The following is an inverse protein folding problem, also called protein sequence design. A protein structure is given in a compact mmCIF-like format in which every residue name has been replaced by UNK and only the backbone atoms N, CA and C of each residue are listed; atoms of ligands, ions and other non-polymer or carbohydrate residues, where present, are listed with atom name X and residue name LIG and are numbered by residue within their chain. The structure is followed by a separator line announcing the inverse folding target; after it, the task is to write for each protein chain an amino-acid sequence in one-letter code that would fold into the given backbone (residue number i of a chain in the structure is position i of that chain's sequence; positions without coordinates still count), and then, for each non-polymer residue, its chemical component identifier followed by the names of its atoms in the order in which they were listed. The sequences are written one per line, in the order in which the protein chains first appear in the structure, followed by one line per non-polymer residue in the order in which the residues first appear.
data_IF_811073062131
#
_entry.id   IF_811073062131
#
_cell.length_a   1.000
_cell.length_b   1.000
_cell.length_c   1.000
_cell.angle_alpha   90.00
_cell.angle_beta   90.00
_cell.angle_gamma   90.00
#
_symmetry.space_group_name_H-M   'P 1'
#
loop_
_entity.id
_entity.type
_entity.pdbx_description
1 polymer ?
#
# COMPACT_ATOMS: atom_id res chain seq x y z
N UNK A 1 -11.84 22.63 18.85
CA UNK A 1 -13.25 21.83 18.94
C UNK A 1 -13.56 21.48 17.98
N UNK A 2 -13.38 20.96 16.33
CA UNK A 2 -13.81 20.46 15.36
C UNK A 2 -12.40 19.53 15.40
N UNK A 3 -11.59 19.82 15.31
CA UNK A 3 -9.98 19.18 15.61
C UNK A 3 -10.34 17.45 16.65
N UNK A 4 -10.46 18.10 17.39
CA UNK A 4 -10.64 16.47 18.71
C UNK A 4 -12.34 15.87 18.26
N UNK A 5 -13.64 16.87 17.54
CA UNK A 5 -14.53 15.86 16.92
C UNK A 5 -14.08 14.71 15.98
N UNK A 6 -12.85 15.22 15.02
CA UNK A 6 -12.46 14.54 14.21
C UNK A 6 -11.48 13.23 14.22
N UNK A 7 -10.68 13.75 15.34
CA UNK A 7 -9.34 12.87 15.82
C UNK A 7 -10.44 11.45 16.69
N UNK A 8 -11.29 11.89 17.61
CA UNK A 8 -12.40 11.02 18.30
C UNK A 8 -13.12 10.31 17.21
N UNK A 9 -13.63 10.41 15.85
CA UNK A 9 -14.41 10.07 15.08
C UNK A 9 -13.52 8.71 14.36
N UNK A 10 -12.22 9.19 14.11
CA UNK A 10 -11.04 8.71 13.66
C UNK A 10 -10.83 7.13 14.34
N UNK A 11 -10.41 7.71 15.72
CA UNK A 11 -10.19 6.70 16.65
C UNK A 11 -11.44 6.10 17.20
N UNK A 12 -12.37 5.83 17.14
CA UNK A 12 -13.90 5.57 17.02
C UNK A 12 -13.81 4.23 15.95
N UNK A 13 -13.82 5.16 14.66
CA UNK A 13 -13.58 4.04 13.24
C UNK A 13 -12.28 2.96 12.99
N UNK A 14 -11.45 3.50 13.49
CA UNK A 14 -10.19 2.51 13.65
C UNK A 14 -10.47 1.73 15.20
N UNK A 15 -11.03 1.96 15.51
CA UNK A 15 -10.85 1.43 17.03
C UNK A 15 -9.46 1.36 17.67
N UNK A 16 -9.19 2.50 17.38
CA UNK A 16 -7.74 2.60 17.65
C UNK A 16 -7.85 2.94 19.50
N UNK A 17 -6.71 2.52 20.21
CA UNK A 17 -6.54 2.96 21.65
C UNK A 17 -5.17 4.26 21.78
N UNK A 18 -5.91 5.01 22.55
CA UNK A 18 -4.73 6.28 22.60
C UNK A 18 -4.77 6.77 24.27
N UNK A 19 -3.95 6.79 24.79
CA UNK A 19 -3.27 7.45 25.75
C UNK A 19 -3.38 8.79 26.00
N UNK A 20 -4.80 9.39 26.57
CA UNK A 20 -4.89 10.47 27.07
C UNK A 20 -3.88 11.33 27.61
N UNK A 21 -2.54 10.88 27.63
CA UNK A 21 -1.64 11.55 28.75
C UNK A 21 -0.27 12.27 27.56
N UNK A 22 -0.59 11.21 26.33
CA UNK A 22 0.20 11.55 25.10
C UNK A 22 -0.68 12.51 24.56
N UNK A 23 -0.28 14.06 24.43
CA UNK A 23 -0.50 14.77 23.01
C UNK A 23 -0.46 14.55 21.73
N UNK A 24 -1.46 15.05 20.84
CA UNK A 24 -1.25 15.06 19.64
C UNK A 24 -0.42 15.98 19.40
N UNK A 25 0.58 16.39 18.74
CA UNK A 25 0.86 17.49 18.06
C UNK A 25 0.90 17.21 16.92
N UNK A 26 1.02 18.95 16.44
CA UNK A 26 0.99 19.41 15.18
C UNK A 26 2.21 20.40 15.04
N UNK A 27 3.64 20.13 14.14
CA UNK A 27 4.04 21.37 14.04
C UNK A 27 4.48 22.01 12.78
N UNK A 28 4.23 23.34 12.46
CA UNK A 28 4.23 23.71 11.07
C UNK A 28 5.69 24.73 11.61
N UNK A 29 6.75 24.81 10.67
CA UNK A 29 7.23 25.35 9.87
C UNK A 29 7.47 26.01 8.40
N UNK A 30 8.08 27.43 8.17
CA UNK A 30 8.00 28.11 7.16
C UNK A 30 8.83 27.27 5.91
N UNK A 31 8.30 27.05 4.75
CA UNK A 31 8.59 26.64 3.50
C UNK A 31 8.57 27.59 2.15
N UNK A 32 9.39 29.04 2.20
CA UNK A 32 9.45 30.22 1.56
C UNK A 32 9.62 29.18 -0.10
N UNK A 33 8.75 30.30 -0.87
CA UNK A 33 8.82 29.72 -2.45
C UNK A 33 8.77 28.54 -2.41
N UNK A 34 7.76 28.03 -1.98
CA UNK A 34 6.90 26.49 -2.56
C UNK A 34 5.72 26.69 -2.92
N UNK A 35 4.98 25.83 -3.98
CA UNK A 35 3.96 25.80 -4.48
C UNK A 35 2.67 24.64 -3.77
N UNK A 36 3.69 24.56 -2.47
CA UNK A 36 2.07 23.77 -1.35
C UNK A 36 2.57 23.33 -0.37
N UNK A 37 2.31 22.88 0.75
CA UNK A 37 3.19 22.29 1.51
C UNK A 37 3.06 20.69 1.56
N UNK A 38 3.99 20.14 2.47
CA UNK A 38 4.02 19.01 2.91
C UNK A 38 3.91 18.54 4.16
N UNK A 39 3.24 17.32 4.20
CA UNK A 39 2.52 16.67 5.29
C UNK A 39 3.43 15.34 5.50
N UNK A 40 3.40 15.09 6.73
CA UNK A 40 4.07 13.46 7.56
C UNK A 40 3.54 13.13 8.80
N UNK A 41 3.69 11.98 9.21
CA UNK A 41 3.40 12.00 10.82
C UNK A 41 4.32 11.06 11.07
N UNK A 42 4.79 10.97 12.29
CA UNK A 42 5.73 9.70 13.02
C UNK A 42 5.14 9.95 14.49
N UNK A 43 5.17 8.63 14.92
CA UNK A 43 4.63 8.68 16.54
C UNK A 43 3.59 9.56 16.49
N UNK A 44 2.87 10.16 17.38
CA UNK A 44 2.09 11.51 18.38
C UNK A 44 2.62 12.62 17.57
N UNK A 45 3.27 12.85 16.88
CA UNK A 45 3.43 14.10 15.81
C UNK A 45 3.38 14.12 14.36
N UNK A 46 2.53 15.28 13.67
CA UNK A 46 1.92 15.47 12.44
C UNK A 46 3.02 16.69 12.37
N UNK A 47 3.62 16.51 11.06
CA UNK A 47 4.80 17.84 10.91
C UNK A 47 4.35 18.17 9.25
N UNK A 48 4.56 20.24 8.97
CA UNK A 48 3.95 20.02 7.91
C UNK A 48 5.09 21.56 7.82
N UNK A 49 5.71 21.52 6.70
CA UNK A 49 6.53 22.64 6.03
C UNK A 49 4.72 23.39 4.85
N UNK A 50 5.11 24.75 5.48
CA UNK A 50 4.02 25.59 5.21
C UNK A 50 4.29 26.64 4.12
N UNK A 51 3.24 27.38 3.27
CA UNK A 51 3.72 28.38 2.52
C UNK A 51 3.96 29.72 3.54
N UNK A 52 4.94 30.71 3.32
CA UNK A 52 4.83 31.98 4.31
C UNK A 52 3.46 32.38 3.47
N UNK A 53 2.86 32.07 2.73
CA UNK A 53 1.50 32.86 2.39
C UNK A 53 0.12 32.70 2.33
N UNK A 54 0.53 31.18 3.20
CA UNK A 54 -0.67 30.10 2.72
C UNK A 54 -2.08 30.96 2.85
N UNK A 55 -2.94 30.79 2.22
CA UNK A 55 -4.51 31.14 2.88
C UNK A 55 -5.05 30.02 2.94
N UNK A 56 -5.34 28.88 2.72
CA UNK A 56 -6.06 27.56 2.60
C UNK A 56 -6.10 26.88 3.88
N UNK A 57 -6.50 27.39 5.13
CA UNK A 57 -5.99 26.47 5.99
C UNK A 57 -6.92 25.30 6.64
N UNK A 58 -8.38 25.39 5.78
CA UNK A 58 -8.69 23.80 5.64
C UNK A 58 -8.59 22.87 5.22
N UNK A 59 -7.79 23.39 3.76
CA UNK A 59 -6.96 22.17 2.95
C UNK A 59 -6.14 21.93 3.63
N UNK A 60 -5.38 23.01 4.48
CA UNK A 60 -4.23 22.46 5.38
C UNK A 60 -4.90 21.35 6.28
N UNK A 61 -5.85 21.52 7.00
CA UNK A 61 -6.07 20.79 8.45
C UNK A 61 -6.85 18.98 7.80
N UNK A 62 -7.38 19.53 6.29
CA UNK A 62 -7.89 18.15 6.41
C UNK A 62 -6.55 17.28 5.67
N UNK A 63 -5.24 17.70 5.28
CA UNK A 63 -4.16 16.81 4.79
C UNK A 63 -3.79 16.09 6.55
N UNK A 64 -3.14 17.62 7.29
CA UNK A 64 -3.09 17.35 8.34
C UNK A 64 -3.44 16.08 9.07
N UNK A 65 -5.20 16.07 8.75
CA UNK A 65 -5.92 15.18 9.67
C UNK A 65 -5.79 13.39 8.84
N UNK A 66 -5.35 13.80 7.32
CA UNK A 66 -4.74 12.58 6.91
C UNK A 66 -3.61 11.48 7.54
N UNK A 67 -2.79 12.83 7.84
CA UNK A 67 -1.67 12.07 8.42
C UNK A 67 -1.80 11.72 10.19
N UNK A 68 -2.56 12.48 10.64
CA UNK A 68 -2.73 12.02 11.94
C UNK A 68 -3.68 10.35 11.95
N UNK A 69 -4.94 10.19 10.86
CA UNK A 69 -5.56 9.00 10.62
C UNK A 69 -4.34 8.00 10.20
N UNK A 70 -3.48 8.19 9.81
CA UNK A 70 -2.53 6.99 9.84
C UNK A 70 -1.51 6.89 10.95
N UNK A 71 -1.61 7.73 12.16
CA UNK A 71 -1.29 7.32 13.10
C UNK A 71 -2.55 6.58 14.22
N UNK A 72 -3.42 6.90 13.80
CA UNK A 72 -4.78 5.77 14.44
C UNK A 72 -5.14 4.64 14.21
N UNK A 73 -4.61 4.34 12.98
CA UNK A 73 -4.54 3.14 12.27
C UNK A 73 -3.43 2.32 12.58
N UNK A 74 -2.56 2.74 13.01
CA UNK A 74 -1.32 2.19 13.77
C UNK A 74 -1.59 1.96 15.18
N UNK A 75 -2.66 3.07 15.74
CA UNK A 75 -2.53 2.30 17.15
C UNK A 75 -3.82 1.57 17.56
N UNK A 76 -4.21 0.72 16.31
CA UNK A 76 -5.24 -0.20 16.51
C UNK A 76 -4.48 -1.45 17.49
N UNK A 77 -5.10 -1.86 18.56
CA UNK A 77 -4.55 -3.09 19.29
C UNK A 77 -4.46 -4.34 18.31
N UNK A 78 -3.73 -5.21 18.74
CA UNK A 78 -3.12 -6.32 17.82
C UNK A 78 -4.55 -7.24 17.48
N UNK A 79 -5.35 -7.37 17.97
CA UNK A 79 -6.48 -8.13 18.37
C UNK A 79 -7.52 -7.86 16.63
N UNK A 80 -7.57 -6.61 16.50
CA UNK A 80 -8.27 -5.78 15.81
C UNK A 80 -7.18 -5.55 14.72
N UNK A 81 -5.59 -5.06 14.49
CA UNK A 81 -5.05 -5.51 13.54
C UNK A 81 -5.76 -7.26 12.72
N UNK A 82 -4.91 -8.27 13.80
CA UNK A 82 -5.37 -9.14 13.40
C UNK A 82 -6.55 -9.94 13.01
N UNK A 83 -7.93 -9.28 13.33
CA UNK A 83 -8.81 -9.19 12.59
C UNK A 83 -9.27 -8.85 11.14
N UNK A 84 -8.80 -7.91 11.13
CA UNK A 84 -8.54 -7.13 9.67
C UNK A 84 -7.49 -7.96 8.81
N UNK A 85 -6.27 -8.28 8.80
CA UNK A 85 -5.94 -8.76 8.24
C UNK A 85 -6.46 -10.31 8.35
N UNK A 86 -6.97 -11.12 8.97
CA UNK A 86 -8.15 -12.25 8.74
C UNK A 86 -8.99 -12.53 7.95
N UNK A 87 -9.60 -11.00 7.96
CA UNK A 87 -10.88 -10.92 7.04
C UNK A 87 -10.32 -10.68 5.27
N UNK A 88 -9.22 -9.82 5.26
CA UNK A 88 -8.87 -9.89 3.76
C UNK A 88 -8.31 -11.11 3.36
N UNK A 89 -7.26 -11.94 4.40
CA UNK A 89 -6.99 -13.41 3.87
C UNK A 89 -7.90 -14.10 3.55
N UNK A 90 -8.75 -14.09 4.47
CA UNK A 90 -10.38 -15.09 3.85
C UNK A 90 -11.01 -15.01 2.78
N UNK A 91 -11.23 -13.63 2.77
CA UNK A 91 -12.42 -13.05 1.60
C UNK A 91 -11.81 -13.49 0.22
N UNK A 92 -12.88 -14.51 -0.48
CA UNK A 92 -12.44 -15.14 -1.74
C UNK A 92 -11.82 -14.43 -2.85
N UNK A 93 -12.15 -12.96 -2.75
CA UNK A 93 -11.85 -12.02 -4.19
C UNK A 93 -10.25 -12.26 -3.91
N UNK A 94 -10.15 -12.53 -5.57
CA UNK A 94 -8.77 -12.56 -6.29
C UNK A 94 -7.84 -11.11 -5.20
N UNK A 95 -8.30 -10.02 -5.65
CA UNK A 95 -8.22 -8.33 -5.32
C UNK A 95 -8.08 -8.09 -3.97
N UNK A 96 -8.42 -9.46 -2.42
CA UNK A 96 -8.24 -9.11 -1.89
C UNK A 96 -6.84 -8.73 -1.00
N UNK A 97 -5.12 -9.24 -1.69
CA UNK A 97 -4.33 -8.94 -1.38
C UNK A 97 -3.97 -7.67 -1.58
N UNK A 98 -4.04 -6.94 -2.69
CA UNK A 98 -3.72 -5.57 -3.21
C UNK A 98 -4.80 -4.54 -2.35
N UNK A 99 -6.13 -5.24 -2.43
CA UNK A 99 -6.75 -4.15 -2.04
C UNK A 99 -6.59 -4.08 -0.38
N UNK A 100 -5.78 -4.60 0.21
CA UNK A 100 -5.37 -4.30 1.48
C UNK A 100 -4.32 -3.75 1.83
N UNK A 101 -3.41 -4.00 0.68
CA UNK A 101 -2.05 -2.98 0.84
C UNK A 101 -2.47 -1.83 0.72
N UNK A 102 -3.45 -0.98 -0.04
CA UNK A 102 -4.22 0.65 0.14
C UNK A 102 -4.58 0.97 1.09
N UNK A 103 -5.41 -0.14 2.19
CA UNK A 103 -5.97 0.45 2.75
C UNK A 103 -5.87 1.60 3.58
N UNK A 104 -4.82 1.43 4.37
CA UNK A 104 -4.40 2.33 5.30
C UNK A 104 -4.40 4.05 4.56
N UNK A 105 -3.71 3.99 3.25
CA UNK A 105 -3.45 5.14 2.54
C UNK A 105 -5.11 5.36 2.14
N UNK A 106 -5.84 4.70 1.48
CA UNK A 106 -6.90 4.95 1.02
C UNK A 106 -8.25 5.36 1.98
N UNK A 107 -7.93 4.31 3.33
CA UNK A 107 -8.71 5.26 4.44
C UNK A 107 -8.17 6.55 4.99
N UNK A 108 -7.34 6.77 4.83
CA UNK A 108 -6.57 7.85 5.46
C UNK A 108 -7.44 9.36 4.45
N UNK A 109 -6.76 9.12 2.97
CA UNK A 109 -7.10 10.11 2.03
C UNK A 109 -8.74 10.10 2.23
N UNK A 110 -9.94 8.70 2.19
CA UNK A 110 -11.24 9.28 2.42
C UNK A 110 -11.92 10.00 3.71
N UNK A 111 -10.78 9.75 4.74
CA UNK A 111 -11.38 10.31 5.73
C UNK A 111 -11.03 11.88 5.63
N UNK A 112 -9.22 12.22 5.93
CA UNK A 112 -9.12 13.36 5.84
C UNK A 112 -9.14 14.01 4.83
N UNK A 113 -9.10 14.05 3.42
CA UNK A 113 -9.40 14.61 2.35
C UNK A 113 -10.36 14.42 1.71
N UNK A 114 -11.34 13.48 1.75
CA UNK A 114 -12.75 13.23 2.01
C UNK A 114 -13.54 14.14 2.84
N UNK A 115 -14.03 12.87 3.96
CA UNK A 115 -15.14 13.66 4.84
C UNK A 115 -14.81 14.74 5.43
N UNK A 116 -13.88 14.94 6.27
CA UNK A 116 -13.25 16.48 7.24
C UNK A 116 -13.06 17.11 5.87
N UNK A 117 -12.40 17.06 4.80
CA UNK A 117 -12.65 18.17 3.97
C UNK A 117 -14.26 19.00 3.48
N UNK A 118 -15.13 18.13 3.54
CA UNK A 118 -16.42 18.17 3.35
C UNK A 118 -16.98 18.66 4.34
N UNK A 119 -16.59 18.62 5.34
CA UNK A 119 -17.21 18.85 6.80
C UNK A 119 -16.66 20.48 6.65
N UNK A 120 -15.57 21.11 6.64
CA UNK A 120 -14.84 21.92 6.57
C UNK A 120 -15.49 23.09 5.48
N UNK A 121 -16.11 22.28 4.12
CA UNK A 121 -16.48 23.46 3.19
C UNK A 121 -17.70 23.41 2.67
N UNK A 122 -18.65 22.64 3.45
CA UNK A 122 -20.19 22.46 3.16
C UNK A 122 -20.28 21.01 1.94
N UNK A 123 -18.97 21.03 0.52
CA UNK A 123 -19.14 20.27 -0.43
C UNK A 123 -17.84 19.14 -0.17
N UNK A 124 -17.82 18.26 -1.01
CA UNK A 124 -16.70 17.44 -1.71
C UNK A 124 -16.16 18.01 -2.53
N UNK A 125 -14.73 18.10 -2.40
CA UNK A 125 -13.73 18.39 -3.59
C UNK A 125 -13.79 17.45 -5.18
N UNK A 126 -13.89 18.38 -5.98
CA UNK A 126 -14.23 18.07 -7.12
C UNK A 126 -12.64 17.47 -7.97
N UNK A 127 -11.81 17.70 -7.22
CA UNK A 127 -10.64 17.94 -7.93
C UNK A 127 -9.42 16.48 -7.43
N UNK A 128 -8.44 16.18 -7.18
CA UNK A 128 -7.86 14.63 -7.32
C UNK A 128 -7.85 14.93 -5.55
N UNK A 129 -7.68 13.59 -4.94
CA UNK A 129 -7.67 14.31 -3.09
C UNK A 129 -6.39 13.15 -2.99
N UNK A 130 -5.83 12.70 -4.19
CA UNK A 130 -4.66 12.18 -4.10
C UNK A 130 -4.04 12.03 -5.23
N UNK A 131 -2.31 12.11 -5.38
CA UNK A 131 -1.69 12.37 -6.45
C UNK A 131 -1.54 11.00 -7.36
N UNK A 132 -1.94 9.57 -6.52
CA UNK A 132 -1.70 8.59 -7.12
C UNK A 132 -2.92 7.86 -7.38
N UNK A 133 -3.36 7.57 -9.00
CA UNK A 133 -4.23 6.88 -9.26
C UNK A 133 -4.82 6.20 -8.68
N UNK A 134 -4.37 5.28 -8.44
CA UNK A 134 -4.95 4.21 -7.45
C UNK A 134 -5.60 4.14 -6.16
N UNK A 135 -4.93 5.53 -5.57
CA UNK A 135 -5.42 5.43 -3.66
C UNK A 135 -6.29 6.46 -4.13
N UNK A 136 -6.30 8.09 -5.15
CA UNK A 136 -7.48 8.51 -5.78
C UNK A 136 -8.99 7.71 -5.32
N UNK A 137 -8.52 7.40 -6.94
CA UNK A 137 -10.09 6.47 -7.33
C UNK A 137 -10.65 5.72 -6.26
N UNK A 138 -9.76 4.98 -5.25
CA UNK A 138 -10.12 3.57 -4.92
C UNK A 138 -10.96 4.43 -3.48
N UNK A 139 -10.33 6.06 -3.00
CA UNK A 139 -11.20 7.10 -1.72
C UNK A 139 -12.39 7.62 -1.96
N UNK A 140 -11.89 7.81 -3.69
CA UNK A 140 -13.26 8.48 -3.55
C UNK A 140 -14.32 7.66 -4.15
N UNK A 141 -13.97 6.29 -4.45
CA UNK A 141 -15.13 5.44 -5.01
C UNK A 141 -15.70 4.77 -3.63
N UNK A 142 -14.84 4.36 -1.97
CA UNK A 142 -15.13 3.80 -1.01
C UNK A 142 -15.98 5.04 0.08
N UNK A 143 -16.23 6.50 -0.16
CA UNK A 143 -15.94 7.42 0.50
C UNK A 143 -17.18 7.11 0.96
N UNK A 144 -18.05 6.81 -0.25
CA UNK A 144 -19.35 6.91 0.79
C UNK A 144 -19.93 5.76 1.82
N UNK A 145 -19.06 4.58 1.91
CA UNK A 145 -19.38 3.83 2.59
C UNK A 145 -18.53 4.02 4.38
N UNK A 146 -17.68 4.81 4.00
CA UNK A 146 -16.44 5.68 5.08
C UNK A 146 -17.40 6.86 5.68
N UNK A 147 -18.19 7.32 5.17
CA UNK A 147 -19.15 8.30 5.67
C UNK A 147 -20.10 7.99 6.06
N UNK A 148 -20.93 6.99 5.50
CA UNK A 148 -21.61 6.25 6.55
C UNK A 148 -21.16 5.93 7.96
N UNK A 149 -20.15 4.96 7.82
CA UNK A 149 -19.67 4.69 9.01
C UNK A 149 -19.20 5.58 10.04
N UNK A 150 -19.11 6.27 9.75
CA UNK A 150 -18.41 7.66 10.55
C UNK A 150 -19.43 9.04 11.08
N UNK A 151 -20.74 8.78 10.18
CA UNK A 151 -22.17 9.39 10.43
C UNK A 151 -22.77 8.71 11.47
N UNK A 152 -22.72 7.21 11.88
CA UNK A 152 -23.63 6.12 12.21
C UNK A 152 -22.80 6.03 13.56
N UNK A 153 -21.69 6.09 13.64
CA UNK A 153 -20.24 6.01 14.61
C UNK A 153 -19.99 4.49 14.89
N UNK A 154 -20.05 3.50 13.63
CA UNK A 154 -19.18 2.42 13.39
C UNK A 154 -18.18 2.44 12.92
N UNK A 155 -18.00 1.66 13.95
CA UNK A 155 -16.23 1.12 14.01
C UNK A 155 -16.01 0.37 11.94
N UNK A 156 -14.93 -0.11 12.12
CA UNK A 156 -14.41 -0.54 11.26
C UNK A 156 -14.47 -2.61 11.36
N UNK A 157 -14.90 -3.17 10.60
CA UNK A 157 -15.73 -4.49 10.84
C UNK A 157 -15.62 -5.22 9.87
N UNK A 158 -15.90 -7.02 9.67
CA UNK A 158 -15.95 -7.69 8.73
C UNK A 158 -16.93 -7.14 7.13
N UNK A 159 -17.79 -6.45 7.40
CA UNK A 159 -18.74 -5.87 6.35
C UNK A 159 -18.03 -4.89 5.86
N UNK A 160 -17.97 -3.85 6.92
CA UNK A 160 -16.72 -2.58 6.25
C UNK A 160 -16.03 -3.56 5.13
N UNK A 161 -14.76 -4.38 5.60
CA UNK A 161 -13.88 -5.16 4.84
C UNK A 161 -14.53 -5.53 3.34
N UNK A 162 -15.49 -6.48 3.86
CA UNK A 162 -16.22 -6.98 2.36
C UNK A 162 -16.50 -5.91 1.54
N UNK A 163 -17.49 -4.91 2.20
CA UNK A 163 -17.89 -3.77 0.96
C UNK A 163 -16.52 -3.11 0.29
N UNK A 164 -15.49 -2.58 0.81
CA UNK A 164 -14.75 -2.12 0.25
C UNK A 164 -13.77 -2.96 -0.64
N UNK A 165 -13.31 -4.35 0.03
CA UNK A 165 -13.15 -4.97 -1.42
C UNK A 165 -13.91 -5.33 -2.63
N UNK A 166 -15.45 -5.19 -2.51
CA UNK A 166 -16.21 -5.35 -3.55
C UNK A 166 -16.18 -4.33 -4.08
N UNK A 167 -15.93 -2.75 -3.49
CA UNK A 167 -15.52 -1.98 -4.17
C UNK A 167 -14.13 -2.17 -5.11
N UNK A 168 -12.94 -1.93 -5.23
CA UNK A 168 -12.32 -2.26 -5.52
C UNK A 168 -12.71 -3.65 -6.33
N UNK A 169 -12.86 -4.45 -6.53
CA UNK A 169 -12.96 -5.96 -7.08
C UNK A 169 -14.26 -5.31 -8.59
N UNK A 170 -15.50 -4.74 -8.26
CA UNK A 170 -16.41 -4.64 -9.23
C UNK A 170 -16.01 -3.75 -10.27
N UNK A 171 -15.01 -2.37 -10.03
CA UNK A 171 -14.45 -1.87 -10.83
C UNK A 171 -13.29 -1.98 -11.54
N UNK A 172 -12.10 -2.29 -10.48
CA UNK A 172 -10.78 -2.28 -10.36
C UNK A 172 -9.95 -3.67 -10.79
N UNK A 173 -10.89 -5.48 -10.66
CA UNK A 173 -10.00 -6.06 -10.65
C UNK A 173 -8.86 -6.12 -11.48
N UNK A 174 -8.58 -5.47 -12.41
CA UNK A 174 -7.40 -5.88 -13.18
C UNK A 174 -6.26 -5.10 -13.12
N UNK A 175 -6.36 -4.50 -11.98
CA UNK A 175 -5.12 -3.84 -11.11
C UNK A 175 -4.12 -4.73 -10.38
N UNK A 176 -4.75 -5.67 -10.01
CA UNK A 176 -3.49 -6.91 -9.90
C UNK A 176 -2.77 -7.45 -10.78
N UNK A 177 -3.09 -6.79 -12.05
CA UNK A 177 -2.11 -7.14 -12.90
C UNK A 177 -0.73 -5.89 -13.82
N UNK A 178 -1.65 -4.54 -13.30
CA UNK A 178 -0.67 -3.01 -13.95
C UNK A 178 0.17 -3.20 -13.09
N UNK A 179 1.84 -3.68 -13.63
CA UNK A 179 2.85 -3.16 -13.01
C UNK A 179 3.18 -2.24 -11.97
N UNK A 180 2.10 -0.74 -12.61
CA UNK A 180 2.72 0.39 -11.93
C UNK A 180 1.89 0.48 -10.38
N UNK A 181 0.82 -0.22 -10.38
CA UNK A 181 -0.01 -0.59 -9.05
C UNK A 181 1.15 -1.44 -7.99
N UNK A 182 1.10 -2.73 -8.74
CA UNK A 182 1.16 -3.92 -7.90
C UNK A 182 3.31 -3.83 -7.48
N UNK A 183 3.71 -3.42 -8.52
CA UNK A 183 5.29 -2.73 -7.85
C UNK A 183 5.24 -1.67 -7.02
N UNK A 184 4.35 -1.22 -6.41
CA UNK A 184 4.25 -0.28 -5.58
C UNK A 184 4.63 -0.94 -4.09
N UNK A 185 4.63 -2.52 -4.23
CA UNK A 185 4.49 -3.14 -2.72
C UNK A 185 5.52 -4.09 -3.13
N UNK A 186 6.26 -4.43 -3.00
CA UNK A 186 7.31 -5.37 -3.77
C UNK A 186 8.57 -6.12 -2.27
N UNK A 187 8.86 -7.42 -2.88
CA UNK A 187 9.92 -8.08 -2.58
C UNK A 187 10.57 -8.96 -3.41
N UNK A 188 12.06 -8.11 -3.20
CA UNK A 188 12.75 -8.42 -4.43
C UNK A 188 13.69 -9.24 -3.42
N UNK A 189 13.90 -10.63 -4.67
CA UNK A 189 15.33 -11.34 -4.02
C UNK A 189 16.17 -11.58 -5.92
N UNK A 190 17.35 -11.00 -5.70
CA UNK A 190 18.48 -10.85 -6.38
C UNK A 190 19.79 -11.58 -6.16
N UNK A 191 20.62 -11.83 -6.97
CA UNK A 191 22.33 -11.82 -6.26
C UNK A 191 22.99 -10.59 -6.49
N UNK A 192 22.48 -9.64 -7.37
CA UNK A 192 22.93 -8.39 -7.54
C UNK A 192 22.35 -7.01 -6.80
N UNK A 193 22.81 -6.47 -5.64
CA UNK A 193 21.91 -5.69 -5.00
C UNK A 193 21.77 -4.04 -5.87
N UNK A 194 22.58 -4.01 -7.15
CA UNK A 194 22.43 -3.14 -8.41
C UNK A 194 21.26 -3.13 -9.28
N UNK A 195 20.46 -4.59 -8.94
CA UNK A 195 19.21 -4.78 -9.30
C UNK A 195 17.80 -3.58 -8.56
N UNK A 196 17.94 -3.75 -7.66
CA UNK A 196 16.98 -3.05 -6.55
C UNK A 196 16.93 -1.58 -7.39
N UNK A 197 18.12 -0.67 -7.72
CA UNK A 197 18.29 0.22 -7.96
C UNK A 197 17.41 0.60 -9.66
N UNK A 198 17.36 -0.14 -10.54
CA UNK A 198 16.46 -0.84 -11.38
C UNK A 198 15.28 -0.69 -11.22
N UNK A 199 14.48 -1.18 -9.95
CA UNK A 199 12.76 -1.17 -9.42
C UNK A 199 12.77 0.09 -9.06
N UNK A 200 13.58 0.97 -7.94
CA UNK A 200 13.58 1.94 -8.18
C UNK A 200 13.08 3.54 -8.91
N UNK A 201 14.35 2.83 -10.39
CA UNK A 201 14.31 3.77 -11.43
C UNK A 201 12.87 3.15 -12.34
N UNK A 202 12.57 2.29 -12.66
CA UNK A 202 11.17 1.64 -13.32
C UNK A 202 10.01 1.61 -12.71
N UNK A 203 9.99 1.98 -11.77
CA UNK A 203 8.75 1.86 -10.62
C UNK A 203 8.95 2.85 -9.38
N UNK A 204 9.17 4.38 -9.59
CA UNK A 204 9.79 5.21 -8.62
C UNK A 204 8.93 5.10 -7.38
N UNK A 205 7.36 4.79 -7.45
CA UNK A 205 6.84 5.44 -6.44
C UNK A 205 6.63 3.79 -5.77
N UNK A 206 6.92 3.49 -4.23
CA UNK A 206 7.02 2.72 -3.67
C UNK A 206 6.44 2.96 -2.25
N UNK A 207 5.28 1.99 -1.93
CA UNK A 207 4.81 2.29 -0.13
C UNK A 207 5.98 0.96 0.30
N UNK A 208 5.91 -0.31 0.10
CA UNK A 208 6.94 -1.13 0.67
C UNK A 208 7.36 -1.64 -0.13
N UNK A 209 8.87 -1.55 0.53
CA UNK A 209 9.89 -2.41 -0.21
C UNK A 209 10.89 -3.45 0.35
N UNK A 210 10.75 -4.61 0.45
CA UNK A 210 11.55 -5.63 1.01
C UNK A 210 12.88 -5.87 -0.36
N UNK A 211 14.06 -6.41 0.33
CA UNK A 211 14.90 -7.07 -0.91
C UNK A 211 16.23 -7.62 -0.21
N UNK A 212 16.14 -8.78 -0.57
CA UNK A 212 17.73 -9.53 -0.64
C UNK A 212 18.52 -9.95 -1.41
N UNK A 213 20.04 -9.92 -1.23
CA UNK A 213 20.69 -10.13 -2.27
C UNK A 213 20.82 -11.76 -2.36
N UNK A 214 20.43 -12.83 -1.47
CA UNK A 214 20.76 -14.30 -1.27
C UNK A 214 19.35 -14.89 -1.60
N UNK A 215 19.44 -15.77 -2.80
CA UNK A 215 18.37 -16.59 -3.09
C UNK A 215 18.55 -17.94 -2.08
N UNK A 216 18.05 -18.19 -1.03
CA UNK A 216 18.15 -19.27 -0.35
C UNK A 216 16.57 -19.78 0.49
N UNK A 217 16.43 -20.75 1.23
CA UNK A 217 15.48 -21.22 1.59
C UNK A 217 14.97 -20.47 2.79
N UNK A 218 15.41 -19.69 3.66
CA UNK A 218 15.48 -18.58 4.29
C UNK A 218 14.60 -17.41 3.87
N UNK A 219 15.38 -16.79 2.96
CA UNK A 219 15.19 -15.76 2.14
C UNK A 219 13.69 -15.69 1.25
N UNK A 220 13.63 -16.75 0.95
CA UNK A 220 12.19 -17.37 -0.11
C UNK A 220 11.18 -17.45 1.18
N UNK A 221 11.33 -18.22 2.05
CA UNK A 221 10.19 -18.15 3.62
C UNK A 221 9.97 -16.78 3.78
N UNK A 222 10.78 -16.04 3.93
CA UNK A 222 10.73 -14.45 4.45
C UNK A 222 9.70 -13.98 3.65
N UNK A 223 9.89 -13.70 2.29
CA UNK A 223 9.56 -13.40 0.71
C UNK A 223 7.74 -14.10 0.88
N UNK A 224 7.44 -15.33 1.22
CA UNK A 224 6.17 -15.98 1.21
C UNK A 224 5.34 -15.41 2.16
N UNK A 225 6.11 -15.13 3.68
CA UNK A 225 4.87 -14.22 4.60
C UNK A 225 4.97 -13.25 4.42
N UNK A 226 5.43 -12.23 3.50
CA UNK A 226 5.11 -10.97 3.12
C UNK A 226 3.95 -10.97 2.19
N UNK A 227 3.17 -10.52 2.00
CA UNK A 227 1.81 -10.01 1.13
C UNK A 227 2.60 -9.29 0.06
N UNK A 228 3.36 -9.33 -0.27
CA UNK A 228 4.21 -7.94 -1.67
C UNK A 228 4.07 -8.64 -2.63
N UNK A 229 4.10 -8.03 -3.91
CA UNK A 229 4.35 -8.26 -4.85
C UNK A 229 6.09 -9.02 -5.24
N UNK A 230 5.96 -10.64 -5.67
CA UNK A 230 7.19 -11.44 -5.33
C UNK A 230 8.09 -11.18 -6.74
N UNK A 231 9.88 -10.70 -6.38
CA UNK A 231 10.35 -10.82 -7.45
C UNK A 231 11.44 -11.63 -7.21
N UNK A 232 11.86 -12.51 -7.85
CA UNK A 232 12.96 -13.25 -8.01
C UNK A 232 13.83 -13.20 -9.22
N UNK A 233 15.37 -12.95 -9.23
CA UNK A 233 16.05 -12.83 -10.26
C UNK A 233 17.54 -13.41 -10.05
N UNK A 234 17.43 -14.88 -10.73
CA UNK A 234 18.18 -15.56 -11.19
C UNK A 234 19.42 -15.40 -12.16
N UNK A 235 20.39 -14.56 -11.72
CA UNK A 235 21.57 -14.47 -12.55
C UNK A 235 22.80 -14.86 -12.00
N UNK A 236 22.57 -16.00 -11.27
CA UNK A 236 23.47 -16.90 -10.70
C UNK A 236 23.60 -18.27 -11.13
N UNK A 237 24.29 -19.17 -10.72
CA UNK A 237 24.02 -20.72 -10.41
C UNK A 237 22.54 -20.66 -10.56
N UNK A 238 22.00 -20.77 -12.16
CA UNK A 238 20.69 -20.75 -12.54
C UNK A 238 19.64 -21.62 -12.25
N UNK A 239 20.55 -23.17 -12.66
CA UNK A 239 19.95 -24.08 -12.24
C UNK A 239 19.06 -24.83 -11.19
N UNK A 240 20.34 -24.53 -9.99
CA UNK A 240 20.11 -24.97 -8.81
C UNK A 240 18.87 -23.85 -8.09
N UNK A 241 19.14 -22.45 -8.28
CA UNK A 241 18.31 -21.24 -7.70
C UNK A 241 16.93 -21.78 -8.56
N UNK A 242 16.74 -22.09 -9.41
CA UNK A 242 15.35 -21.93 -10.27
C UNK A 242 14.47 -24.14 -10.08
N UNK A 243 15.60 -24.23 -9.30
CA UNK A 243 15.08 -26.04 -8.72
C UNK A 243 14.41 -25.16 -7.27
N UNK A 244 15.46 -24.39 -6.88
CA UNK A 244 15.25 -24.17 -5.74
C UNK A 244 13.34 -23.45 -5.19
N UNK A 245 13.76 -22.37 -6.16
CA UNK A 245 12.25 -21.95 -6.22
C UNK A 245 11.09 -22.53 -6.85
N UNK A 246 11.36 -23.42 -7.72
CA UNK A 246 9.88 -24.24 -8.13
C UNK A 246 9.93 -25.07 -7.06
N UNK A 247 10.68 -25.66 -6.18
CA UNK A 247 10.39 -26.54 -4.78
C UNK A 247 9.54 -25.54 -3.90
N UNK A 248 10.22 -24.34 -3.39
CA UNK A 248 9.64 -23.80 -2.23
C UNK A 248 8.10 -23.19 -2.81
N UNK A 249 7.68 -22.80 -4.01
CA UNK A 249 6.49 -22.40 -4.80
C UNK A 249 5.35 -23.74 -4.64
N UNK A 250 4.28 -24.23 -4.51
CA UNK A 250 4.05 -25.29 -4.63
C UNK A 250 2.94 -25.04 -6.08
N UNK A 251 2.69 -23.92 -6.34
CA UNK A 251 1.83 -23.30 -7.53
C UNK A 251 3.23 -23.52 -8.84
N UNK A 252 4.70 -23.40 -8.78
CA UNK A 252 5.05 -24.17 -9.95
C UNK A 252 5.49 -25.62 -9.75
N UNK A 253 4.74 -26.28 -8.97
CA UNK A 253 4.81 -27.87 -9.44
C UNK A 253 5.00 -28.25 -10.86
N UNK A 254 4.01 -27.48 -11.98
CA UNK A 254 4.11 -28.67 -13.25
C UNK A 254 4.70 -27.25 -14.42
N UNK A 255 5.32 -26.34 -13.56
CA UNK A 255 6.35 -24.97 -14.75
C UNK A 255 7.71 -26.00 -15.05
N UNK A 256 7.35 -26.12 -16.24
CA UNK A 256 8.67 -26.06 -16.81
C UNK A 256 9.83 -25.07 -17.54
N UNK A 257 10.93 -25.15 -17.36
CA UNK A 257 11.96 -24.27 -17.79
C UNK A 257 12.98 -24.48 -18.26
N UNK A 258 14.05 -23.76 -19.12
CA UNK A 258 15.14 -23.99 -19.42
C UNK A 258 16.15 -22.87 -18.75
N UNK A 259 16.89 -23.57 -17.60
CA UNK A 259 17.93 -22.82 -16.75
C UNK A 259 19.01 -21.90 -17.83
N UNK A 260 19.19 -22.66 -18.66
CA UNK A 260 20.42 -21.76 -20.01
C UNK A 260 19.70 -20.96 -21.13
N UNK A 261 18.34 -20.80 -20.57
CA UNK A 261 17.68 -19.15 -21.96
C UNK A 261 17.26 -18.52 -20.90
N UNK A 262 17.33 -17.27 -21.36
CA UNK A 262 16.28 -16.59 -20.89
C UNK A 262 15.29 -16.23 -20.86
N UNK A 263 14.63 -15.85 -19.73
CA UNK A 263 12.87 -15.76 -19.67
C UNK A 263 12.61 -14.88 -18.32
N UNK A 264 11.19 -14.46 -18.36
CA UNK A 264 10.76 -13.68 -17.96
C UNK A 264 9.12 -14.43 -17.66
N UNK A 265 8.79 -15.05 -16.06
CA UNK A 265 7.52 -16.14 -16.18
C UNK A 265 6.97 -15.19 -15.22
N UNK A 266 5.34 -14.89 -14.86
CA UNK A 266 4.40 -14.68 -13.86
C UNK A 266 3.81 -15.97 -13.42
N UNK A 267 3.11 -16.05 -12.36
CA UNK A 267 2.58 -16.77 -11.55
C UNK A 267 1.60 -16.34 -10.65
N UNK A 268 0.01 -16.29 -10.38
CA UNK A 268 -0.55 -15.83 -9.16
C UNK A 268 -0.44 -16.61 -8.22
N UNK A 269 0.01 -16.47 -6.87
CA UNK A 269 -0.20 -17.42 -5.94
C UNK A 269 -1.50 -17.75 -4.93
N UNK A 270 -1.14 -18.52 -4.49
CA UNK A 270 -2.65 -18.75 -3.52
C UNK A 270 -2.93 -18.04 -2.61
N UNK A 271 -1.91 -16.66 -1.93
CA UNK A 271 -1.70 -15.82 -0.85
C UNK A 271 -2.44 -14.51 -1.96
N UNK A 272 -2.50 -14.62 -2.85
CA UNK A 272 -3.02 -13.46 -4.04
C UNK A 272 -2.63 -12.49 -4.45
N UNK A 273 -1.25 -13.11 -4.39
CA UNK A 273 -0.14 -12.05 -4.95
C UNK A 273 0.47 -12.44 -5.89
N UNK A 274 1.09 -11.65 -6.91
CA UNK A 274 1.93 -11.76 -8.09
C UNK A 274 3.22 -12.64 -7.59
N UNK A 275 4.12 -13.76 -8.01
CA UNK A 275 5.23 -13.98 -8.33
C UNK A 275 5.55 -13.85 -9.44
N UNK A 276 6.82 -13.03 -9.66
CA UNK A 276 7.90 -12.87 -11.13
C UNK A 276 9.12 -13.33 -11.08
N UNK A 277 9.26 -14.65 -11.89
CA UNK A 277 10.77 -15.22 -11.87
C UNK A 277 11.30 -14.49 -13.33
N UNK A 278 12.71 -14.14 -12.89
CA UNK A 278 13.14 -14.31 -14.55
C UNK A 278 14.55 -14.65 -14.07
N UNK A 279 15.14 -14.93 -15.19
CA UNK A 279 16.24 -15.89 -15.55
C UNK A 279 17.17 -15.37 -16.27
N UNK A 280 18.08 -14.95 -15.71
CA UNK A 280 18.90 -14.13 -16.59
C UNK A 280 20.76 -14.48 -16.98
N UNK A 281 20.74 -14.34 -17.76
CA UNK A 281 22.05 -14.99 -18.48
C UNK A 281 22.96 -13.98 -19.26
N UNK A 282 22.93 -13.05 -20.14
CA UNK A 282 23.25 -12.25 -20.82
C UNK A 282 22.82 -10.28 -20.96
N UNK A 283 21.13 -10.63 -20.63
CA UNK A 283 20.38 -9.30 -21.08
C UNK A 283 20.76 -8.47 -19.51
N UNK A 284 20.56 -7.39 -19.79
CA UNK A 284 20.28 -6.54 -18.83
C UNK A 284 19.20 -6.66 -18.20
N UNK A 285 18.79 -6.42 -16.42
CA UNK A 285 17.85 -6.78 -15.74
C UNK A 285 16.70 -5.79 -16.43
N UNK A 286 17.28 -5.02 -16.40
CA UNK A 286 15.78 -3.97 -16.68
C UNK A 286 15.41 -4.08 -17.86
N UNK A 287 16.02 -4.77 -19.55
CA UNK A 287 15.16 -5.47 -20.27
C UNK A 287 13.99 -6.62 -20.23
N UNK A 288 14.83 -7.28 -19.18
CA UNK A 288 13.74 -8.60 -18.61
C UNK A 288 13.01 -8.40 -18.01
N UNK A 289 12.84 -7.08 -17.05
CA UNK A 289 11.62 -6.58 -16.31
C UNK A 289 10.94 -5.54 -17.58
N UNK A 290 10.99 -5.07 -18.21
CA UNK A 290 10.29 -4.47 -19.74
C UNK A 290 9.36 -5.40 -20.28
N UNK A 291 10.16 -7.19 -20.16
CA UNK A 291 9.29 -8.04 -20.63
C UNK A 291 8.03 -8.83 -19.71
N UNK A 292 8.46 -8.06 -18.72
CA UNK A 292 7.30 -8.32 -17.95
C UNK A 292 5.55 -8.53 -17.87
N UNK A 293 5.21 -9.22 -18.45
CA UNK A 293 3.74 -9.54 -18.95
C UNK A 293 3.15 -10.36 -17.75
N UNK A 294 1.37 -9.02 -17.44
CA UNK A 294 1.21 -9.56 -16.67
C UNK A 294 0.31 -11.24 -16.39
#
# INVERSE_FOLDING_TARGET
KKLVSYFKKGSQFYKSEWDNAIPLEIVFYPLPNSQGFTAEAFYNIGVSAIQTDLKNYDILLSVMLHEIFHIQFDEQPIEIKNSIQSWFLQNPSKCSNYAYLLLNEVLATAIGNGYVYEQLHGNLDKGEWYNLPYINQLAKEVYPLVATYLKEGKSIDKAFVDNYIKAYEEKHANWINELEHIMSYRFILSHQQSDFNIFRQLYPYCSIMEAEDQITEGSIEKMKAAPLTKVIIVSKNNKSDLALIKKMFPELKNWNYNATKEFSYSQFLNDKSQLYIINQISSSTETLIKQLKP
#
